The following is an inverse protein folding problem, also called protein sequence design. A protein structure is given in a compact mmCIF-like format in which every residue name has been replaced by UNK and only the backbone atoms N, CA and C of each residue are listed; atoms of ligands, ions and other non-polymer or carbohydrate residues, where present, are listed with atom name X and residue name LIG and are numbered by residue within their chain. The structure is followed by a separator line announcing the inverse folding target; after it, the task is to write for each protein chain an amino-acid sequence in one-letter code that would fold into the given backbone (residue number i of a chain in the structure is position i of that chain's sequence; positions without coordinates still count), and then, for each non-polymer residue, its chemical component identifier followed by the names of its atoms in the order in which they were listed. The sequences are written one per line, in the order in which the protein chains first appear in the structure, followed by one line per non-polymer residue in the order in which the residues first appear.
data_IF_993996710786
#
_entry.id   IF_993996710786
#
_cell.length_a   1.000
_cell.length_b   1.000
_cell.length_c   1.000
_cell.angle_alpha   90.00
_cell.angle_beta   90.00
_cell.angle_gamma   90.00
#
_symmetry.space_group_name_H-M   'P 1'
#
loop_
_entity.id
_entity.type
_entity.pdbx_description
1 polymer ?
#
# COMPACT_ATOMS: atom_id res chain seq x y z
N UNK A 1 24.12 27.30 -4.16
CA UNK A 1 22.63 27.06 -4.82
C UNK A 1 22.22 25.80 -5.05
N UNK A 2 22.70 25.40 -6.16
CA UNK A 2 22.21 23.95 -6.66
C UNK A 2 22.54 22.70 -5.82
N UNK A 3 23.88 23.04 -5.16
CA UNK A 3 24.01 21.91 -3.92
C UNK A 3 22.85 21.58 -2.75
N UNK A 4 22.42 22.73 -2.64
CA UNK A 4 21.57 22.62 -1.22
C UNK A 4 20.08 22.19 -2.01
N UNK A 5 19.41 22.63 -3.30
CA UNK A 5 18.25 21.96 -3.58
C UNK A 5 18.55 20.98 -4.02
N UNK A 6 19.69 20.15 -4.62
CA UNK A 6 19.61 18.83 -4.49
C UNK A 6 19.39 18.02 -3.52
N UNK A 7 20.24 18.07 -2.16
CA UNK A 7 19.84 17.81 -0.99
C UNK A 7 18.88 17.97 -0.53
N UNK A 8 18.11 18.98 -0.69
CA UNK A 8 16.31 19.06 0.24
C UNK A 8 15.52 17.81 -0.93
N UNK A 9 16.02 17.67 -1.59
CA UNK A 9 15.13 16.84 -3.00
C UNK A 9 15.42 15.51 -2.31
N UNK A 10 16.51 15.42 -1.65
CA UNK A 10 17.28 13.79 -1.58
C UNK A 10 16.51 13.73 -0.57
N UNK A 11 16.51 14.45 0.54
CA UNK A 11 16.42 14.46 2.09
C UNK A 11 14.75 14.46 1.73
N UNK A 12 13.86 15.39 1.27
CA UNK A 12 12.36 14.87 0.94
C UNK A 12 12.15 13.83 0.59
N UNK A 13 12.77 12.80 -0.13
CA UNK A 13 12.78 11.62 -1.02
C UNK A 13 12.78 10.50 0.26
N UNK A 14 13.83 10.35 1.34
CA UNK A 14 14.07 9.71 2.67
C UNK A 14 12.61 9.99 3.41
N UNK A 15 12.69 10.95 3.72
CA UNK A 15 11.29 10.97 4.33
C UNK A 15 10.08 10.29 3.98
N UNK A 16 9.88 11.03 3.12
CA UNK A 16 8.75 9.90 2.10
C UNK A 16 8.90 8.43 2.45
N UNK A 17 9.96 7.93 2.00
CA UNK A 17 10.59 6.65 2.11
C UNK A 17 10.10 5.85 3.37
N UNK A 18 10.67 6.51 4.90
CA UNK A 18 10.50 6.18 5.74
C UNK A 18 9.00 6.82 6.53
N UNK A 19 8.17 7.57 5.87
CA UNK A 19 7.13 7.89 6.30
C UNK A 19 5.87 6.54 5.46
N UNK A 20 6.19 6.12 4.36
CA UNK A 20 5.27 5.29 3.39
C UNK A 20 6.13 3.76 4.77
N UNK A 21 7.13 3.48 4.44
CA UNK A 21 7.57 2.49 5.83
C UNK A 21 6.33 2.51 7.13
N UNK A 22 6.71 3.64 7.71
CA UNK A 22 6.12 3.55 8.98
C UNK A 22 4.78 3.42 8.86
N UNK A 23 4.50 4.35 8.11
CA UNK A 23 2.46 3.56 7.91
C UNK A 23 2.24 2.55 7.53
N UNK A 24 2.81 2.05 6.48
CA UNK A 24 2.70 0.52 6.01
C UNK A 24 2.65 -0.38 7.55
N UNK A 25 3.89 -0.65 8.35
CA UNK A 25 4.19 -0.88 9.16
C UNK A 25 3.18 -0.71 10.08
N UNK A 26 2.62 0.39 10.69
CA UNK A 26 1.54 0.79 11.51
C UNK A 26 0.22 -0.47 11.22
N UNK A 27 -0.23 0.14 9.66
CA UNK A 27 -1.38 -0.76 9.33
C UNK A 27 -1.27 -1.83 9.39
N UNK A 28 -0.24 -3.04 9.28
CA UNK A 28 0.42 -3.81 9.27
C UNK A 28 -0.16 -4.13 10.87
N UNK A 29 0.38 -3.86 12.02
CA UNK A 29 0.28 -4.09 13.11
C UNK A 29 -1.22 -4.11 13.61
N UNK A 30 -2.08 -2.77 13.45
CA UNK A 30 -3.29 -2.76 13.47
C UNK A 30 -4.37 -3.99 12.79
N UNK A 31 -3.75 -4.13 11.75
CA UNK A 31 -5.11 -4.79 10.64
C UNK A 31 -4.45 -6.94 11.35
N UNK A 32 -3.15 -6.94 11.89
CA UNK A 32 -2.80 -7.88 12.52
C UNK A 32 -3.51 -8.21 13.98
N UNK A 33 -3.70 -7.14 14.56
CA UNK A 33 -4.45 -7.09 15.93
C UNK A 33 -5.97 -7.11 15.59
N UNK A 34 -6.49 -6.98 14.89
CA UNK A 34 -7.45 -7.20 14.56
C UNK A 34 -8.15 -8.58 13.73
N UNK A 35 -7.20 -9.31 13.43
CA UNK A 35 -7.52 -10.60 12.44
C UNK A 35 -6.52 -11.70 13.52
N UNK A 36 -5.99 -11.22 14.48
CA UNK A 36 -5.75 -12.55 15.69
C UNK A 36 -7.04 -12.63 16.26
N UNK A 37 -8.06 -12.05 16.37
CA UNK A 37 -9.22 -11.94 17.81
C UNK A 37 -9.74 -13.58 17.66
N UNK A 38 -10.23 -13.70 18.34
CA UNK A 38 -10.56 -14.96 18.45
C UNK A 38 -12.00 -14.86 17.47
N UNK A 39 -12.67 -14.30 17.38
CA UNK A 39 -13.92 -13.87 17.01
C UNK A 39 -13.93 -13.84 15.13
N UNK A 40 -12.85 -13.57 15.22
CA UNK A 40 -12.27 -12.98 13.54
C UNK A 40 -11.77 -14.88 12.70
N UNK A 41 -11.23 -15.82 13.72
CA UNK A 41 -11.21 -17.50 13.84
C UNK A 41 -12.56 -18.15 13.70
N UNK A 42 -13.62 -17.64 14.53
CA UNK A 42 -15.12 -17.77 14.70
C UNK A 42 -15.36 -17.99 13.77
N UNK A 43 -15.45 -16.45 12.89
CA UNK A 43 -16.39 -15.85 11.99
C UNK A 43 -15.49 -17.03 10.69
N UNK A 44 -14.42 -17.13 10.88
CA UNK A 44 -14.13 -17.82 9.77
C UNK A 44 -14.03 -19.50 9.58
N UNK A 45 -14.53 -20.06 10.79
CA UNK A 45 -14.97 -21.43 10.71
C UNK A 45 -16.13 -21.54 10.74
N UNK A 46 -16.93 -20.63 11.20
CA UNK A 46 -18.24 -20.17 10.42
C UNK A 46 -19.21 -20.21 9.13
N UNK A 47 -18.00 -19.15 8.51
CA UNK A 47 -18.12 -19.07 7.02
C UNK A 47 -17.74 -20.76 6.23
N UNK A 48 -16.65 -21.22 6.80
CA UNK A 48 -16.23 -22.29 5.83
C UNK A 48 -17.70 -23.41 6.34
N UNK A 49 -18.34 -23.91 7.31
CA UNK A 49 -19.52 -24.26 7.53
C UNK A 49 -20.31 -24.43 6.54
N UNK A 50 -20.88 -22.73 7.28
CA UNK A 50 -22.20 -22.67 5.86
C UNK A 50 -22.17 -22.96 4.58
N UNK A 51 -19.98 -22.43 4.18
CA UNK A 51 -20.32 -23.15 2.37
C UNK A 51 -20.27 -24.76 2.47
N UNK A 52 -19.48 -25.32 3.08
CA UNK A 52 -19.61 -26.83 3.42
C UNK A 52 -21.31 -26.80 3.59
N UNK A 53 -21.80 -27.28 4.33
CA UNK A 53 -23.36 -27.38 4.07
C UNK A 53 -23.91 -26.65 2.93
N UNK A 54 -23.88 -25.96 2.32
CA UNK A 54 -24.35 -25.22 0.94
C UNK A 54 -24.30 -26.26 -0.24
N UNK A 55 -22.93 -26.23 -0.57
CA UNK A 55 -22.78 -27.92 -1.05
C UNK A 55 -23.22 -29.07 -1.03
N UNK A 56 -23.02 -29.94 0.45
CA UNK A 56 -24.04 -31.30 0.70
C UNK A 56 -25.26 -30.82 0.19
N UNK A 57 -25.96 -29.63 0.93
CA UNK A 57 -27.38 -29.63 0.33
C UNK A 57 -27.56 -29.26 -1.31
N UNK A 58 -26.74 -29.34 -1.91
CA UNK A 58 -26.94 -28.90 -3.46
C UNK A 58 -27.53 -28.02 -4.03
N UNK A 59 -28.00 -27.15 -2.94
CA UNK A 59 -28.71 -25.57 -3.32
C UNK A 59 -27.94 -24.59 -4.07
N UNK A 60 -26.49 -24.67 -4.03
CA UNK A 60 -25.52 -23.45 -4.49
C UNK A 60 -25.38 -23.80 -6.06
N UNK A 61 -25.83 -22.35 -6.92
CA UNK A 61 -26.28 -22.11 -8.44
C UNK A 61 -24.81 -22.26 -8.56
N UNK A 62 -23.29 -22.07 -8.08
CA UNK A 62 -22.20 -22.59 -7.94
C UNK A 62 -21.47 -22.88 -7.65
N UNK A 63 -20.90 -24.25 -8.13
CA UNK A 63 -20.04 -25.25 -7.07
C UNK A 63 -19.02 -24.67 -6.56
N UNK A 64 -18.72 -24.10 -5.41
CA UNK A 64 -17.41 -23.64 -4.89
C UNK A 64 -16.76 -24.25 -4.37
N UNK A 65 -15.42 -24.34 -4.66
CA UNK A 65 -14.91 -25.43 -3.72
C UNK A 65 -14.73 -25.17 -2.16
N UNK A 66 -14.07 -25.38 -1.31
CA UNK A 66 -14.22 -25.52 -0.04
C UNK A 66 -12.91 -24.88 0.76
N UNK A 67 -12.69 -23.02 1.16
CA UNK A 67 -10.96 -22.96 1.11
C UNK A 67 -10.12 -24.28 1.97
N UNK A 68 -9.23 -24.34 1.04
CA UNK A 68 -8.32 -25.45 1.50
C UNK A 68 -7.61 -24.84 2.91
N UNK A 69 -7.28 -23.49 3.07
CA UNK A 69 -6.88 -22.70 4.39
C UNK A 69 -7.18 -22.17 5.36
N UNK A 70 -6.69 -22.96 6.01
CA UNK A 70 -7.27 -22.95 7.87
C UNK A 70 -7.20 -21.33 8.10
N UNK A 71 -6.65 -20.51 7.67
CA UNK A 71 -6.50 -19.37 7.79
C UNK A 71 -7.00 -18.39 7.41
N UNK A 72 -7.62 -16.89 7.53
CA UNK A 72 -7.86 -16.03 6.40
C UNK A 72 -7.20 -15.69 5.86
N UNK A 73 -7.61 -15.51 4.30
CA UNK A 73 -7.10 -15.18 2.54
C UNK A 73 -5.89 -14.04 3.32
N UNK A 74 -6.79 -12.95 3.81
CA UNK A 74 -6.37 -11.08 4.37
C UNK A 74 -4.92 -11.87 5.44
N UNK A 75 -4.83 -12.26 6.18
CA UNK A 75 -3.86 -12.43 7.24
C UNK A 75 -3.22 -13.21 6.42
N UNK A 76 -3.03 -14.07 5.42
CA UNK A 76 -1.69 -14.72 4.86
C UNK A 76 -1.24 -14.20 4.13
N UNK A 77 -1.86 -13.31 3.01
CA UNK A 77 -1.58 -11.83 2.52
C UNK A 77 -0.52 -10.53 3.38
N UNK A 78 -0.83 -9.97 4.36
CA UNK A 78 -0.52 -9.98 5.43
C UNK A 78 0.33 -10.19 6.42
N UNK A 79 1.10 -11.36 6.12
CA UNK A 79 1.95 -12.15 6.58
C UNK A 79 2.93 -12.74 6.06
N UNK A 80 2.83 -13.36 5.10
CA UNK A 80 3.63 -13.60 4.08
C UNK A 80 3.88 -13.05 3.03
N UNK A 81 3.05 -11.81 2.26
CA UNK A 81 3.47 -10.97 1.45
C UNK A 81 3.76 -9.63 1.42
N UNK A 82 3.75 -9.17 2.64
CA UNK A 82 3.76 -7.59 3.18
C UNK A 82 5.46 -6.98 2.18
N UNK A 83 6.05 -7.71 2.02
CA UNK A 83 7.59 -6.99 1.50
C UNK A 83 7.07 -7.02 0.40
N UNK A 84 6.20 -7.73 -0.48
CA UNK A 84 5.86 -7.72 -1.97
C UNK A 84 5.07 -6.43 -2.48
N UNK A 85 4.08 -6.31 -1.14
CA UNK A 85 2.92 -4.97 -1.17
C UNK A 85 3.70 -3.57 -1.20
N UNK A 86 4.63 -3.77 0.12
CA UNK A 86 5.46 -2.40 0.04
C UNK A 86 6.28 -2.40 -0.96
N UNK A 87 6.74 -3.11 -1.37
CA UNK A 87 8.22 -2.82 -2.01
C UNK A 87 7.21 -2.61 -3.48
N UNK A 88 6.37 -2.82 -3.68
CA UNK A 88 4.99 -1.95 -4.77
C UNK A 88 4.88 -0.57 -4.62
N UNK A 89 3.98 -0.85 -3.37
CA UNK A 89 4.22 0.85 -2.95
C UNK A 89 4.93 1.57 -3.30
N UNK A 90 6.40 1.18 -2.52
CA UNK A 90 7.54 1.80 -2.44
C UNK A 90 7.82 2.18 -3.73
N UNK A 91 7.89 1.08 -5.11
CA UNK A 91 7.98 1.43 -6.42
C UNK A 91 6.97 2.69 -6.93
N UNK A 92 5.67 2.68 -7.06
CA UNK A 92 4.61 3.84 -7.62
C UNK A 92 5.47 5.00 -6.31
N UNK A 93 5.31 5.03 -5.02
CA UNK A 93 5.61 6.20 -4.29
C UNK A 93 7.23 6.89 -4.94
N UNK A 94 8.17 5.84 -5.34
CA UNK A 94 9.32 6.80 -5.91
C UNK A 94 8.96 6.94 -7.18
N UNK A 95 8.32 6.53 -8.13
CA UNK A 95 7.95 7.01 -9.28
C UNK A 95 6.87 8.58 -9.50
N UNK A 96 6.10 8.44 -8.41
CA UNK A 96 5.46 9.92 -8.16
C UNK A 96 6.40 10.95 -7.35
N UNK A 97 6.92 10.83 -6.42
CA UNK A 97 8.15 11.60 -6.31
C UNK A 97 8.89 12.20 -7.23
N UNK A 98 9.83 11.22 -7.70
CA UNK A 98 10.26 11.76 -9.25
C UNK A 98 9.56 12.67 -10.02
N UNK A 99 8.52 12.57 -10.57
CA UNK A 99 7.63 12.98 -11.57
C UNK A 99 7.03 14.49 -10.77
N UNK A 100 6.72 14.42 -9.46
CA UNK A 100 6.26 15.76 -9.04
C UNK A 100 7.81 16.31 -8.40
N UNK A 101 8.68 16.31 -8.35
CA UNK A 101 10.37 16.87 -8.39
C UNK A 101 10.80 17.47 -9.38
N UNK A 102 10.02 16.61 -10.36
CA UNK A 102 10.73 17.33 -12.09
C UNK A 102 9.92 18.40 -12.29
N UNK A 103 8.53 18.35 -12.13
CA UNK A 103 7.18 19.03 -12.58
C UNK A 103 7.62 20.75 -11.67
N UNK A 104 7.90 20.46 -10.47
CA UNK A 104 8.36 21.52 -9.46
C UNK A 104 9.81 22.03 -9.98
N UNK A 105 10.52 21.32 -10.32
CA UNK A 105 11.72 21.98 -10.84
C UNK A 105 11.61 22.50 -12.05
N UNK A 106 10.37 22.39 -12.98
CA UNK A 106 10.11 23.21 -14.36
C UNK A 106 9.95 23.98 -14.11
N UNK A 107 8.54 24.06 -13.17
CA UNK A 107 7.62 25.86 -12.99
C UNK A 107 8.63 26.83 -12.06
N UNK A 108 9.19 25.80 -11.07
CA UNK A 108 10.16 27.02 -10.17
C UNK A 108 11.31 27.57 -11.38
N UNK A 109 11.58 26.89 -12.76
CA UNK A 109 12.52 27.43 -13.40
C UNK A 109 11.89 28.48 -14.29
N UNK A 110 10.60 28.40 -14.97
CA UNK A 110 10.06 29.21 -15.54
C UNK A 110 9.62 30.65 -14.82
N UNK A 111 9.15 30.92 -13.44
CA UNK A 111 8.91 32.14 -12.82
C UNK A 111 10.14 33.18 -12.87
N UNK A 112 11.63 32.62 -13.64
CA UNK A 112 12.29 33.99 -13.86
C UNK A 112 11.85 35.12 -14.50
N UNK A 113 12.00 36.73 -13.44
CA UNK A 113 11.67 37.79 -14.50
C UNK A 113 11.57 37.75 -15.69
N UNK A 114 10.62 37.82 -16.73
CA UNK A 114 10.83 38.40 -17.81
C UNK A 114 11.12 39.75 -17.91
N UNK A 115 12.41 40.13 -17.73
CA UNK A 115 13.32 41.45 -17.63
C UNK A 115 12.56 42.15 -19.18
N UNK A 116 11.56 43.14 -18.83
CA UNK A 116 11.41 44.18 -19.97
C UNK A 116 12.93 44.75 -20.41
N UNK A 117 12.98 44.27 -21.68
CA UNK A 117 14.06 45.04 -22.71
C UNK A 117 13.53 45.86 -23.61
N UNK A 118 13.10 47.12 -22.98
CA UNK A 118 12.68 48.25 -23.34
C UNK A 118 14.39 49.32 -23.09
N UNK A 119 15.12 49.76 -24.19
CA UNK A 119 16.16 50.50 -24.28
C UNK A 119 16.33 50.52 -26.12
#
# INVERSE_FOLDING_TARGET
MQKLRTGLIIVGYFLIVVAVIGAMSSARSWALAELDTADSREQWSDFRHRVQTQMEEGGAPVARSVPKSAEPPTFVLLRDHFYVLLAFVLLISTLLYWVSAWMFSGALRTSAPYGDSRS
#
